data_IF_230232104875
#
_entry.id   IF_230232104875
#
_cell.length_a   1.000
_cell.length_b   1.000
_cell.length_c   1.000
_cell.angle_alpha   90.00
_cell.angle_beta   90.00
_cell.angle_gamma   90.00
#
_symmetry.space_group_name_H-M   'P 1'
#
loop_
_entity.id
_entity.type
_entity.pdbx_description
1 polymer ?
#
# COMPACT_ATOMS: atom_id res chain seq x y z
N UNK A 1 -14.38 12.55 -20.79
CA UNK A 1 -13.66 13.88 -19.84
C UNK A 1 -12.63 13.56 -19.88
N UNK A 2 -11.39 13.90 -20.20
CA UNK A 2 -10.32 13.21 -19.82
C UNK A 2 -9.67 13.78 -18.81
N UNK A 3 -9.69 14.87 -18.37
CA UNK A 3 -8.69 15.57 -17.41
C UNK A 3 -10.02 16.16 -16.23
N UNK A 4 -9.96 16.41 -14.91
CA UNK A 4 -11.24 17.36 -13.69
C UNK A 4 -9.48 17.74 -13.34
N UNK A 5 -9.92 19.63 -13.31
CA UNK A 5 -8.89 20.24 -12.15
C UNK A 5 -9.48 20.16 -10.50
N UNK A 6 -9.29 18.86 -9.51
CA UNK A 6 -9.85 19.74 -8.60
C UNK A 6 -9.82 20.85 -7.51
N UNK A 7 -8.70 21.74 -8.10
CA UNK A 7 -8.13 22.89 -7.61
C UNK A 7 -8.77 24.26 -8.21
N UNK A 8 -9.55 24.06 -9.27
CA UNK A 8 -10.29 25.15 -9.64
C UNK A 8 -12.10 24.66 -9.53
N UNK A 9 -12.58 23.17 -9.25
CA UNK A 9 -13.66 23.23 -9.39
C UNK A 9 -13.80 22.81 -7.71
N UNK A 10 -14.96 23.29 -7.17
CA UNK A 10 -15.37 22.97 -6.11
C UNK A 10 -15.80 21.58 -6.33
N UNK A 11 -16.12 20.96 -4.59
CA UNK A 11 -16.27 19.75 -4.80
C UNK A 11 -17.74 18.92 -5.37
N UNK A 12 -18.94 19.95 -5.05
CA UNK A 12 -19.97 19.85 -5.29
C UNK A 12 -20.15 19.57 -7.17
N UNK A 13 -19.09 20.61 -7.71
CA UNK A 13 -19.48 20.49 -9.16
C UNK A 13 -18.90 19.34 -9.83
N UNK A 14 -17.54 18.87 -9.36
CA UNK A 14 -16.88 18.01 -9.46
C UNK A 14 -17.83 16.58 -9.66
N UNK A 15 -18.35 16.65 -8.14
CA UNK A 15 -19.23 15.11 -8.25
C UNK A 15 -20.51 15.65 -9.11
N UNK A 16 -20.67 16.92 -9.64
CA UNK A 16 -22.09 16.46 -10.53
C UNK A 16 -21.42 16.21 -11.84
N UNK A 17 -20.33 16.78 -11.93
CA UNK A 17 -19.42 16.09 -13.81
C UNK A 17 -19.34 14.94 -13.46
N UNK A 18 -18.35 14.07 -12.87
CA UNK A 18 -18.45 12.93 -12.52
C UNK A 18 -19.55 11.84 -12.64
N UNK A 19 -20.96 12.57 -12.14
CA UNK A 19 -22.23 11.52 -12.23
C UNK A 19 -22.47 11.25 -13.42
N UNK A 20 -22.38 12.49 -14.49
CA UNK A 20 -23.06 12.44 -15.99
C UNK A 20 -22.11 11.84 -16.52
N UNK A 21 -20.46 11.98 -16.16
CA UNK A 21 -19.77 10.86 -17.00
C UNK A 21 -20.16 9.37 -16.43
N UNK A 22 -20.58 8.90 -15.62
CA UNK A 22 -20.86 7.57 -14.63
C UNK A 22 -22.08 7.50 -15.44
N UNK A 23 -23.08 8.01 -15.77
CA UNK A 23 -24.64 7.96 -16.48
C UNK A 23 -23.89 7.40 -17.61
N UNK A 24 -23.29 8.23 -18.54
CA UNK A 24 -23.18 8.17 -20.09
C UNK A 24 -22.13 6.65 -20.04
N UNK A 25 -21.14 6.48 -19.31
CA UNK A 25 -20.16 5.42 -19.10
C UNK A 25 -20.28 4.71 -18.02
N UNK A 26 -20.50 3.37 -18.11
CA UNK A 26 -21.15 2.33 -17.30
C UNK A 26 -19.75 1.91 -16.08
N UNK A 27 -18.10 1.78 -16.53
CA UNK A 27 -17.04 2.66 -15.44
C UNK A 27 -16.80 3.74 -15.88
N UNK A 28 -16.28 3.80 -14.77
CA UNK A 28 -15.66 5.15 -14.28
C UNK A 28 -14.32 4.89 -13.65
N UNK A 29 -12.90 5.03 -14.46
CA UNK A 29 -12.17 4.83 -13.36
C UNK A 29 -11.31 6.67 -13.62
N UNK A 30 -10.89 6.80 -11.99
CA UNK A 30 -10.26 8.16 -11.50
C UNK A 30 -9.38 7.62 -11.66
N UNK A 31 -8.45 8.39 -11.83
CA UNK A 31 -6.71 8.17 -12.18
C UNK A 31 -5.70 9.48 -11.69
N UNK A 32 -4.43 9.56 -11.40
CA UNK A 32 -3.42 10.98 -11.51
C UNK A 32 -3.37 10.95 -9.94
N UNK A 33 -2.32 11.54 -9.03
CA UNK A 33 -1.69 11.83 -8.73
C UNK A 33 -2.85 11.80 -6.83
N UNK A 34 -2.22 11.36 -5.71
CA UNK A 34 -2.11 11.34 -4.56
C UNK A 34 -2.61 12.75 -4.36
N UNK A 35 -3.75 12.99 -3.57
CA UNK A 35 -4.35 14.12 -3.10
C UNK A 35 -5.15 15.01 -4.06
N UNK A 36 -4.96 13.98 -5.51
CA UNK A 36 -6.07 14.64 -6.45
C UNK A 36 -7.66 14.74 -5.94
N UNK A 37 -8.26 14.05 -5.27
CA UNK A 37 -9.31 13.47 -4.59
C UNK A 37 -10.33 12.50 -4.96
N UNK A 38 -9.75 11.49 -5.81
CA UNK A 38 -9.82 10.12 -6.75
C UNK A 38 -11.01 9.61 -5.29
N UNK A 39 -10.67 9.14 -4.29
CA UNK A 39 -11.32 8.75 -3.26
C UNK A 39 -12.25 9.23 -2.63
N UNK A 40 -11.76 10.73 -2.11
CA UNK A 40 -13.15 11.86 -1.67
C UNK A 40 -13.83 11.87 -2.83
N UNK A 41 -14.18 11.74 -4.15
CA UNK A 41 -14.93 11.78 -4.66
C UNK A 41 -15.98 10.78 -4.97
N UNK A 42 -15.38 9.83 -5.47
CA UNK A 42 -15.92 8.75 -5.99
C UNK A 42 -17.06 8.14 -4.61
N UNK A 43 -16.43 8.20 -3.29
CA UNK A 43 -17.62 7.82 -2.19
C UNK A 43 -18.55 9.15 -2.53
N UNK A 44 -18.51 9.96 -2.70
CA UNK A 44 -19.58 11.51 -3.06
C UNK A 44 -20.76 10.71 -4.01
N UNK A 45 -19.89 9.93 -4.47
CA UNK A 45 -20.59 9.41 -6.35
C UNK A 45 -21.17 8.30 -5.90
N UNK A 46 -21.01 7.37 -4.70
CA UNK A 46 -22.00 6.27 -3.74
C UNK A 46 -23.11 6.74 -4.31
N UNK A 47 -23.84 5.42 -4.56
CA UNK A 47 -25.42 5.88 -4.89
C UNK A 47 -26.38 4.63 -5.20
N UNK A 48 -27.67 4.67 -5.74
CA UNK A 48 -28.48 3.78 -5.41
C UNK A 48 -27.64 2.92 -7.22
N UNK A 49 -27.52 3.32 -7.93
CA UNK A 49 -26.73 2.95 -9.63
C UNK A 49 -25.59 2.69 -9.88
N UNK A 50 -24.53 2.76 -8.26
CA UNK A 50 -23.50 2.00 -8.36
C UNK A 50 -23.61 0.73 -7.83
N UNK A 51 -22.46 0.09 -8.07
CA UNK A 51 -22.81 -1.30 -7.66
C UNK A 51 -21.82 -2.07 -7.29
N UNK A 52 -20.20 -1.33 -7.70
CA UNK A 52 -18.99 -1.78 -7.18
C UNK A 52 -18.32 -0.43 -6.98
N UNK A 53 -17.07 -0.51 -6.36
CA UNK A 53 -16.18 0.49 -5.71
C UNK A 53 -15.15 -0.24 -5.49
N UNK A 54 -13.90 -0.08 -6.40
CA UNK A 54 -12.93 -0.58 -6.00
C UNK A 54 -11.65 0.56 -6.52
N UNK A 55 -10.39 0.89 -5.22
CA UNK A 55 -9.57 1.05 -5.15
C UNK A 55 -8.26 -0.13 -5.87
N UNK A 56 -7.60 0.50 -6.69
CA UNK A 56 -6.31 0.00 -7.45
C UNK A 56 -5.20 -0.13 -6.09
N UNK A 57 -4.34 -1.33 -6.05
CA UNK A 57 -3.25 -1.33 -4.95
C UNK A 57 -2.10 -0.39 -5.47
N UNK A 58 -2.05 0.10 -6.48
CA UNK A 58 -0.87 0.86 -7.21
C UNK A 58 -0.61 1.97 -6.20
N UNK A 59 0.49 2.05 -5.16
CA UNK A 59 1.00 3.01 -4.07
C UNK A 59 1.06 4.33 -4.35
N UNK A 60 1.56 4.70 -5.56
CA UNK A 60 1.81 5.91 -6.17
C UNK A 60 0.92 6.79 -6.71
N UNK A 61 -0.09 6.49 -7.11
CA UNK A 61 -1.47 7.11 -7.64
C UNK A 61 -2.75 6.41 -7.10
N UNK A 62 -2.77 5.30 -6.46
CA UNK A 62 -3.90 4.66 -6.77
C UNK A 62 -5.25 4.82 -6.92
N UNK A 63 -5.95 4.14 -8.70
CA UNK A 63 -6.60 4.61 -9.33
C UNK A 63 -8.37 4.07 -8.28
N UNK A 64 -8.71 4.85 -8.71
CA UNK A 64 -10.65 4.32 -8.23
C UNK A 64 -11.45 3.97 -9.62
N UNK A 65 -11.71 3.06 -9.31
CA UNK A 65 -12.20 2.12 -9.79
C UNK A 65 -14.01 2.13 -9.66
N UNK A 66 -15.57 2.57 -10.71
CA UNK A 66 -16.69 2.81 -9.94
C UNK A 66 -17.44 1.80 -11.27
N UNK A 67 -18.05 1.17 -11.01
CA UNK A 67 -18.95 0.20 -12.04
C UNK A 67 -20.59 0.62 -11.44
N UNK A 68 -21.49 0.85 -12.63
CA UNK A 68 -22.81 0.81 -12.30
C UNK A 68 -23.30 -0.21 -12.04
N UNK A 69 -24.52 0.10 -11.37
CA UNK A 69 -24.78 -1.54 -11.04
C UNK A 69 -25.72 -2.52 -11.98
N UNK A 70 -26.24 -2.54 -13.03
CA UNK A 70 -26.80 -2.57 -13.72
C UNK A 70 -25.84 -3.71 -14.56
N UNK A 71 -24.46 -2.82 -14.77
CA UNK A 71 -23.26 -3.69 -15.32
C UNK A 71 -22.53 -4.81 -14.71
N UNK A 72 -22.38 -4.36 -12.98
CA UNK A 72 -22.06 -5.23 -12.15
C UNK A 72 -23.42 -6.27 -12.00
N UNK A 73 -23.86 -6.78 -12.58
CA UNK A 73 -25.17 -7.59 -11.90
C UNK A 73 -25.22 -8.37 -13.54
N UNK A 74 -25.07 -7.77 -14.86
CA UNK A 74 -24.58 -7.97 -16.25
C UNK A 74 -23.39 -8.61 -15.61
N UNK A 75 -21.93 -8.48 -15.01
CA UNK A 75 -20.76 -9.15 -15.38
C UNK A 75 -20.56 -10.36 -14.27
N UNK A 76 -21.37 -10.26 -13.50
CA UNK A 76 -21.20 -11.45 -12.38
C UNK A 76 -22.29 -13.12 -13.10
N UNK A 77 -23.18 -12.51 -13.95
CA UNK A 77 -23.51 -13.57 -14.80
C UNK A 77 -23.10 -13.86 -16.32
N UNK A 78 -22.17 -13.19 -16.34
CA UNK A 78 -20.94 -13.58 -17.64
C UNK A 78 -19.88 -14.29 -17.20
N UNK A 79 -19.78 -15.41 -17.52
CA UNK A 79 -18.16 -16.67 -17.46
C UNK A 79 -17.60 -16.62 -18.08
N UNK A 80 -16.10 -15.69 -17.20
CA UNK A 80 -14.99 -15.75 -17.68
C UNK A 80 -13.65 -17.09 -18.04
N UNK A 81 -13.77 -17.41 -17.54
CA UNK A 81 -12.89 -18.81 -17.38
C UNK A 81 -13.34 -19.69 -16.51
N UNK A 82 -13.13 -20.89 -16.54
CA UNK A 82 -13.55 -21.89 -15.66
C UNK A 82 -12.07 -22.52 -14.60
N UNK A 83 -11.97 -22.09 -13.95
CA UNK A 83 -10.73 -22.78 -12.67
C UNK A 83 -10.74 -23.62 -12.46
N UNK A 84 -9.54 -24.61 -12.42
CA UNK A 84 -9.05 -25.58 -12.28
C UNK A 84 -8.91 -25.44 -10.08
N UNK A 85 -9.72 -25.91 -9.45
CA UNK A 85 -9.15 -26.24 -8.12
C UNK A 85 -8.10 -27.45 -7.45
N UNK A 86 -7.03 -26.78 -6.67
CA UNK A 86 -6.18 -27.77 -6.19
C UNK A 86 -6.93 -28.92 -5.17
N UNK A 87 -7.98 -29.36 -5.53
CA UNK A 87 -8.96 -30.51 -5.00
C UNK A 87 -9.90 -31.06 -5.95
N UNK A 88 -10.36 -32.60 -5.63
CA UNK A 88 -10.55 -33.55 -6.64
C UNK A 88 -11.31 -34.10 -6.11
N UNK A 89 -12.83 -34.31 -6.77
CA UNK A 89 -14.08 -35.04 -6.39
C UNK A 89 -13.79 -36.72 -7.47
N UNK A 90 -13.29 -37.66 -6.39
CA UNK A 90 -12.97 -38.80 -7.47
C UNK A 90 -11.13 -38.77 -7.98
N UNK A 91 -11.84 -38.98 -9.54
CA UNK A 91 -10.46 -38.56 -10.30
C UNK A 91 -10.84 -37.53 -10.95
N UNK A 92 -11.81 -36.68 -10.55
CA UNK A 92 -11.94 -35.57 -11.90
C UNK A 92 -11.45 -34.36 -10.68
N UNK A 93 -10.95 -33.54 -11.40
CA UNK A 93 -10.91 -32.15 -10.94
C UNK A 93 -11.66 -30.82 -10.69
N UNK A 94 -12.27 -30.37 -9.42
CA UNK A 94 -13.46 -29.47 -9.37
C UNK A 94 -13.04 -28.03 -10.03
N UNK A 95 -14.04 -27.92 -10.96
CA UNK A 95 -14.01 -26.16 -11.29
C UNK A 95 -14.14 -25.24 -10.62
N UNK A 96 -14.27 -23.95 -10.50
CA UNK A 96 -15.32 -23.06 -10.30
C UNK A 96 -15.40 -21.89 -11.72
N UNK A 97 -16.34 -21.74 -11.51
CA UNK A 97 -16.85 -20.15 -12.68
C UNK A 97 -16.56 -19.41 -12.43
N UNK A 98 -15.57 -18.54 -12.61
CA UNK A 98 -14.76 -17.21 -12.51
C UNK A 98 -15.69 -16.07 -13.78
N UNK A 99 -16.09 -14.90 -13.01
CA UNK A 99 -16.92 -14.46 -13.82
C UNK A 99 -16.12 -13.21 -14.14
N UNK A 100 -16.76 -12.32 -15.20
CA UNK A 100 -16.07 -11.11 -15.78
C UNK A 100 -15.91 -10.51 -14.68
N UNK A 101 -16.62 -9.99 -14.00
CA UNK A 101 -16.48 -9.24 -12.04
C UNK A 101 -15.54 -9.48 -11.75
N UNK A 102 -15.58 -11.09 -11.10
CA UNK A 102 -14.11 -11.40 -10.50
C UNK A 102 -13.17 -11.17 -10.98
N UNK A 103 -12.65 -11.17 -12.55
CA UNK A 103 -11.54 -11.07 -13.19
C UNK A 103 -11.47 -9.37 -12.88
N UNK A 104 -12.20 -8.55 -13.43
CA UNK A 104 -11.68 -7.35 -13.34
C UNK A 104 -11.85 -6.95 -11.59
N UNK A 105 -12.25 -7.15 -10.81
CA UNK A 105 -11.92 -7.24 -9.23
C UNK A 105 -10.74 -7.56 -9.08
N UNK A 106 -10.38 -8.90 -9.47
CA UNK A 106 -8.59 -9.33 -9.16
C UNK A 106 -8.21 -8.70 -9.80
N UNK A 107 -8.03 -7.81 -10.90
CA UNK A 107 -7.47 -7.08 -11.77
C UNK A 107 -7.23 -6.04 -11.48
N UNK A 108 -7.98 -4.82 -10.35
CA UNK A 108 -7.87 -4.03 -9.90
C UNK A 108 -7.38 -4.08 -8.83
N UNK A 109 -7.52 -5.43 -7.66
CA UNK A 109 -7.08 -5.52 -7.07
C UNK A 109 -5.11 -6.17 -6.63
N UNK A 110 -4.84 -6.42 -7.65
CA UNK A 110 -3.63 -6.80 -8.04
C UNK A 110 -2.76 -6.02 -8.84
N UNK A 111 -3.34 -4.56 -9.30
CA UNK A 111 -2.45 -3.91 -10.19
C UNK A 111 -1.40 -3.43 -9.16
N UNK A 112 0.08 -4.06 -9.71
CA UNK A 112 0.99 -3.36 -8.98
C UNK A 112 1.84 -2.42 -10.02
N UNK A 113 1.87 -1.14 -9.64
CA UNK A 113 2.72 -0.12 -10.43
C UNK A 113 4.17 -0.04 -10.53
N UNK A 114 4.53 -0.99 -11.26
CA UNK A 114 6.07 -0.65 -12.15
C UNK A 114 6.16 0.04 -12.74
N UNK A 115 7.26 1.21 -12.20
CA UNK A 115 7.39 2.20 -13.40
C UNK A 115 6.45 3.06 -13.20
N UNK A 116 5.23 3.63 -13.01
CA UNK A 116 3.61 4.21 -13.26
C UNK A 116 3.54 3.97 -14.42
N UNK A 117 3.39 2.54 -14.74
CA UNK A 117 2.72 1.96 -16.16
C UNK A 117 1.54 1.51 -15.45
N UNK A 118 1.17 1.31 -13.90
CA UNK A 118 0.14 0.46 -13.41
C UNK A 118 -1.42 1.11 -14.15
N UNK A 119 -1.89 2.75 -14.09
CA UNK A 119 -2.80 3.13 -14.62
C UNK A 119 -3.08 2.72 -15.88
N UNK A 120 -2.18 3.41 -16.92
CA UNK A 120 -2.35 2.54 -18.28
C UNK A 120 -2.52 1.42 -18.68
N UNK A 121 -1.81 0.71 -17.98
CA UNK A 121 -2.39 -0.61 -17.69
C UNK A 121 -3.54 -1.58 -17.38
N UNK A 122 -3.98 -1.06 -16.33
CA UNK A 122 -5.44 -1.46 -15.65
C UNK A 122 -6.13 -0.90 -16.77
N UNK A 123 -6.18 0.93 -17.25
CA UNK A 123 -7.04 1.10 -18.29
C UNK A 123 -7.20 -0.07 -19.24
N UNK A 124 -6.01 -0.31 -20.00
CA UNK A 124 -6.05 -0.84 -21.01
C UNK A 124 -6.46 -2.61 -21.04
N UNK A 125 -6.39 -3.29 -19.75
CA UNK A 125 -6.78 -4.25 -19.42
C UNK A 125 -8.46 -5.00 -18.90
N UNK A 126 -8.76 -3.63 -18.20
CA UNK A 126 -10.09 -3.78 -18.25
C UNK A 126 -10.92 -3.64 -19.27
N UNK A 127 -10.48 -2.05 -20.31
CA UNK A 127 -11.22 -2.36 -21.71
C UNK A 127 -10.88 -3.43 -22.52
N UNK A 128 -10.14 -4.24 -22.55
CA UNK A 128 -10.15 -5.35 -23.18
C UNK A 128 -11.04 -6.63 -22.85
N UNK A 129 -11.40 -6.96 -21.09
CA UNK A 129 -12.36 -7.40 -20.55
C UNK A 129 -13.54 -7.05 -21.10
N UNK A 130 -14.10 -6.07 -20.91
CA UNK A 130 -15.81 -5.03 -21.32
C UNK A 130 -15.86 -4.52 -22.74
N UNK A 131 -14.79 -5.00 -23.52
CA UNK A 131 -14.98 -4.75 -25.31
C UNK A 131 -16.39 -5.81 -25.55
N UNK A 132 -15.83 -7.10 -25.36
CA UNK A 132 -16.83 -7.95 -25.69
C UNK A 132 -18.00 -8.04 -24.92
N UNK A 133 -18.49 -7.02 -24.04
CA UNK A 133 -19.92 -6.64 -23.78
C UNK A 133 -20.17 -5.53 -24.22
N UNK A 134 -20.00 -4.95 -25.45
CA UNK A 134 -19.77 -3.66 -26.03
C UNK A 134 -19.67 -2.42 -24.85
N UNK A 135 -18.88 -2.21 -23.19
CA UNK A 135 -18.91 -1.28 -22.85
C UNK A 135 -17.81 -0.78 -22.91
N UNK A 136 -17.19 0.44 -22.89
CA UNK A 136 -15.62 0.90 -23.07
C UNK A 136 -15.95 2.09 -21.91
N UNK A 137 -14.99 1.70 -20.81
CA UNK A 137 -14.52 2.64 -19.88
C UNK A 137 -14.21 3.97 -20.10
N UNK A 138 -14.50 5.04 -18.87
CA UNK A 138 -14.01 6.64 -19.27
C UNK A 138 -12.89 6.45 -18.01
N UNK A 139 -11.60 7.01 -18.19
CA UNK A 139 -10.34 7.21 -17.67
C UNK A 139 -10.51 8.51 -17.56
N UNK A 140 -10.69 9.09 -16.30
CA UNK A 140 -10.77 10.88 -15.81
C UNK A 140 -9.75 10.64 -15.12
N UNK A 141 -8.56 11.92 -15.53
CA UNK A 141 -7.44 12.47 -14.58
C UNK A 141 -8.09 13.18 -14.06
N UNK A 142 -7.88 12.65 -12.40
CA UNK A 142 -8.24 14.20 -11.66
C UNK A 142 -6.87 14.60 -10.76
N UNK A 143 -6.47 16.01 -11.55
CA UNK A 143 -5.64 17.10 -11.00
C UNK A 143 -5.78 17.99 -9.76
N UNK A 144 -4.69 18.76 -9.79
CA UNK A 144 -5.04 19.62 -8.80
C UNK A 144 -3.00 20.78 -9.08
N UNK A 145 -3.15 21.50 -8.40
CA UNK A 145 -2.18 22.43 -8.08
C UNK A 145 -0.93 21.72 -6.95
N UNK A 146 0.50 21.91 -7.26
CA UNK A 146 1.13 21.05 -6.09
C UNK A 146 1.07 21.86 -4.65
N UNK A 147 0.74 22.89 -4.54
CA UNK A 147 0.14 23.35 -3.02
C UNK A 147 -0.85 23.04 -2.56
N UNK A 148 -2.10 22.96 -3.61
CA UNK A 148 -3.38 22.33 -3.13
C UNK A 148 -2.69 20.98 -2.78
N UNK A 149 -2.07 20.07 -3.50
CA UNK A 149 -1.84 18.80 -3.08
C UNK A 149 -0.95 18.56 -2.04
N UNK A 150 0.10 18.98 -1.90
CA UNK A 150 0.80 19.06 -0.22
C UNK A 150 0.00 19.13 0.46
N UNK A 151 -1.22 20.56 0.77
CA UNK A 151 -2.17 20.95 1.97
C UNK A 151 -2.58 19.57 1.92
N UNK A 152 -3.29 18.85 0.78
CA UNK A 152 -4.30 17.75 1.02
C UNK A 152 -3.62 16.81 1.58
N UNK A 153 -2.44 16.09 1.11
CA UNK A 153 -2.01 15.00 1.92
C UNK A 153 -1.12 15.12 3.19
N UNK A 154 -1.09 16.34 3.66
CA UNK A 154 -0.73 16.31 5.07
C UNK A 154 -1.99 16.36 6.19
N UNK A 155 -2.85 17.19 5.34
CA UNK A 155 -4.64 16.79 6.27
C UNK A 155 -4.98 15.67 5.81
N UNK A 156 -5.02 14.48 5.18
CA UNK A 156 -5.80 13.54 4.88
C UNK A 156 -5.73 12.46 6.08
N UNK A 157 -5.28 12.41 7.41
CA UNK A 157 -5.61 11.49 8.25
C UNK A 157 -6.59 12.52 9.25
N UNK A 158 -7.20 13.61 9.08
CA UNK A 158 -7.87 13.78 9.88
C UNK A 158 -9.26 13.59 9.09
N UNK A 159 -9.57 13.58 7.99
CA UNK A 159 -11.04 13.04 7.72
C UNK A 159 -10.61 11.87 7.23
N UNK A 160 -9.95 10.96 7.54
CA UNK A 160 -9.87 9.39 7.03
C UNK A 160 -11.15 8.46 7.80
N UNK A 161 -11.49 9.13 9.32
CA UNK A 161 -12.48 8.31 9.57
C UNK A 161 -13.68 8.91 9.44
N UNK A 162 -13.77 9.92 9.03
CA UNK A 162 -15.69 10.75 8.30
C UNK A 162 -15.54 10.14 7.11
N UNK A 163 -14.23 9.66 6.06
CA UNK A 163 -14.84 9.10 4.56
C UNK A 163 -14.84 7.79 4.92
N UNK A 164 -14.24 7.09 5.84
CA UNK A 164 -14.91 5.62 6.20
C UNK A 164 -16.18 5.67 6.33
N UNK A 165 -16.67 6.15 7.44
CA UNK A 165 -17.64 6.17 8.01
C UNK A 165 -18.91 6.44 7.02
N UNK A 166 -18.91 7.47 6.12
CA UNK A 166 -19.77 7.77 4.83
C UNK A 166 -19.56 6.32 3.56
N UNK A 167 -18.50 6.16 3.65
CA UNK A 167 -18.55 4.77 2.60
C UNK A 167 -19.40 4.00 3.45
N UNK A 168 -19.06 3.60 4.57
CA UNK A 168 -19.55 1.94 5.43
C UNK A 168 -21.43 2.81 5.45
N UNK A 169 -21.60 3.71 5.55
CA UNK A 169 -23.51 4.29 5.57
C UNK A 169 -23.66 3.68 4.47
N UNK A 170 -23.35 3.91 3.39
CA UNK A 170 -23.39 3.91 1.77
C UNK A 170 -23.40 2.65 1.53
N UNK A 171 -22.39 2.00 1.17
CA UNK A 171 -22.26 0.59 1.21
C UNK A 171 -23.35 -0.35 1.69
N UNK A 172 -23.51 -0.05 2.39
CA UNK A 172 -24.97 -0.84 3.61
C UNK A 172 -26.54 -0.42 3.01
N UNK A 173 -26.31 0.96 2.80
CA UNK A 173 -27.96 1.30 2.50
C UNK A 173 -28.06 0.99 0.49
N UNK A 174 -27.35 0.89 -0.12
CA UNK A 174 -27.18 0.92 -1.44
C UNK A 174 -26.87 -0.69 -1.91
N UNK A 175 -26.05 -1.36 -1.45
CA UNK A 175 -25.91 -2.73 -1.61
C UNK A 175 -24.56 -2.71 -2.54
N UNK A 176 -23.37 -1.80 -1.99
CA UNK A 176 -22.57 -1.37 -2.78
C UNK A 176 -21.35 -2.70 -2.23
N UNK A 177 -20.79 -3.29 -3.20
CA UNK A 177 -19.25 -4.16 -3.18
C UNK A 177 -18.64 -3.35 -2.68
N UNK A 178 -17.33 -3.21 -1.94
CA UNK A 178 -16.01 -2.21 -2.18
C UNK A 178 -14.72 -3.26 -1.64
N UNK A 179 -13.97 -2.45 -2.37
CA UNK A 179 -11.99 -2.24 -1.47
C UNK A 179 -11.96 -1.29 -1.48
N UNK A 180 -10.86 -0.83 -0.70
CA UNK A 180 -10.59 0.10 0.33
C UNK A 180 -9.58 0.07 0.94
N UNK A 181 -8.33 0.71 0.16
CA UNK A 181 -7.09 0.92 0.64
C UNK A 181 -6.02 1.93 0.87
N UNK A 182 -7.02 3.17 0.23
CA UNK A 182 -6.63 4.43 0.55
C UNK A 182 -6.85 5.16 1.84
N UNK A 183 -7.95 4.47 2.77
CA UNK A 183 -7.75 4.85 3.96
C UNK A 183 -7.39 4.44 5.17
N UNK A 184 -6.67 2.72 4.48
CA UNK A 184 -5.67 2.14 5.22
C UNK A 184 -4.25 2.70 5.21
N UNK A 185 -3.93 3.40 4.35
CA UNK A 185 -2.86 4.71 4.35
C UNK A 185 -3.08 5.60 5.45
N UNK A 186 -4.15 6.18 6.18
CA UNK A 186 -4.35 6.78 6.33
C UNK A 186 -4.04 6.15 8.46
N UNK A 187 -4.43 5.12 8.49
CA UNK A 187 -3.98 4.60 9.84
C UNK A 187 -2.33 4.41 9.44
N UNK A 188 -1.64 4.13 8.88
CA UNK A 188 -0.43 4.38 8.41
C UNK A 188 0.76 5.76 8.41
N UNK A 189 -0.12 6.66 7.98
CA UNK A 189 0.24 8.25 8.31
C UNK A 189 0.10 7.81 9.71
N UNK A 190 -0.79 7.67 10.23
CA UNK A 190 -0.61 7.94 11.87
C UNK A 190 0.51 7.22 12.27
N UNK A 191 1.01 6.26 12.41
CA UNK A 191 2.15 5.74 12.06
C UNK A 191 3.65 6.82 11.86
N UNK A 192 3.47 7.46 11.25
CA UNK A 192 4.61 8.19 10.95
C UNK A 192 4.44 9.92 11.48
N UNK A 193 3.18 10.41 12.26
CA UNK A 193 2.96 11.25 12.59
C UNK A 193 1.74 11.31 14.26
N UNK A 194 3.00 11.46 14.85
CA UNK A 194 2.81 11.78 16.42
C UNK A 194 1.69 12.60 16.89
N UNK A 195 0.57 12.98 16.02
CA UNK A 195 -1.02 14.27 16.85
C UNK A 195 -1.69 13.21 16.67
N UNK A 196 -1.95 11.49 16.73
CA UNK A 196 -2.83 11.26 17.67
C UNK A 196 -3.42 9.76 16.64
N UNK A 197 -3.64 8.99 17.84
CA UNK A 197 -4.79 7.93 17.48
C UNK A 197 -5.39 7.66 18.45
N UNK A 198 -6.92 8.27 17.83
CA UNK A 198 -8.15 7.91 18.57
C UNK A 198 -7.92 6.43 18.50
N UNK A 199 -8.70 6.15 19.65
CA UNK A 199 -8.91 4.47 19.72
C UNK A 199 -10.09 4.13 19.01
N UNK A 200 -9.96 2.76 18.11
CA UNK A 200 -11.09 2.67 16.88
C UNK A 200 -11.45 0.97 17.59
N UNK A 201 -12.93 1.70 17.30
CA UNK A 201 -13.15 0.07 18.16
C UNK A 201 -13.43 -0.97 17.23
N UNK A 202 -13.26 -2.31 17.46
CA UNK A 202 -13.12 -3.69 16.94
C UNK A 202 -14.23 -4.06 16.15
N UNK A 203 -15.39 -3.35 16.09
CA UNK A 203 -16.39 -3.54 15.19
C UNK A 203 -16.45 -3.04 13.82
N UNK A 204 -15.27 -2.05 13.89
CA UNK A 204 -15.01 -1.02 12.32
C UNK A 204 -13.98 -1.99 11.87
N UNK A 205 -15.37 -3.01 11.11
CA UNK A 205 -14.91 -4.01 10.08
C UNK A 205 -14.11 -4.19 8.73
N UNK A 206 -13.07 -5.04 9.18
CA UNK A 206 -12.11 -5.78 8.14
C UNK A 206 -11.22 -4.91 7.03
N UNK A 207 -10.72 -4.35 7.94
CA UNK A 207 -9.34 -3.69 7.43
C UNK A 207 -7.86 -3.29 7.66
N UNK A 208 -7.68 -4.89 8.78
CA UNK A 208 -6.24 -4.83 9.18
C UNK A 208 -5.73 -4.77 7.98
N UNK A 209 -4.43 -4.47 7.86
CA UNK A 209 -3.36 -5.18 6.79
C UNK A 209 -3.38 -6.09 7.27
N UNK A 210 -3.01 -6.90 6.50
CA UNK A 210 -3.26 -8.54 6.68
C UNK A 210 -1.67 -9.24 7.21
N UNK A 211 -0.85 -7.90 6.75
CA UNK A 211 0.46 -8.04 6.88
C UNK A 211 0.65 -7.47 8.82
N UNK A 212 -0.19 -6.68 9.20
CA UNK A 212 0.10 -6.36 10.69
C UNK A 212 -0.43 -6.47 11.67
N UNK A 213 0.05 -6.86 12.74
CA UNK A 213 -0.71 -7.47 13.72
C UNK A 213 -0.71 -6.46 15.20
N UNK A 214 0.19 -5.50 15.29
CA UNK A 214 0.25 -4.76 16.56
C UNK A 214 1.09 -3.22 15.83
N UNK A 215 0.80 -2.10 16.73
CA UNK A 215 2.33 -0.72 16.14
C UNK A 215 2.63 -0.77 17.78
N UNK A 216 3.29 -0.28 18.16
CA UNK A 216 4.20 -0.02 19.40
C UNK A 216 4.93 2.00 19.36
N UNK A 217 3.73 2.53 19.85
CA UNK A 217 4.02 3.73 19.91
C UNK A 217 5.79 4.49 20.09
N UNK A 218 6.22 4.85 19.21
CA UNK A 218 7.62 5.39 20.18
C UNK A 218 7.87 6.34 20.17
N UNK A 219 7.02 7.35 20.51
CA UNK A 219 7.36 9.10 21.20
C UNK A 219 8.38 9.10 22.13
N UNK A 220 8.96 8.38 22.96
CA UNK A 220 9.79 8.32 24.25
C UNK A 220 10.97 7.39 23.60
N UNK A 221 10.80 6.47 22.76
CA UNK A 221 12.12 5.78 22.36
C UNK A 221 13.36 6.28 21.77
N UNK A 222 13.92 5.77 22.12
CA UNK A 222 15.03 6.02 21.04
C UNK A 222 15.72 4.90 20.06
N UNK A 223 16.56 5.08 19.20
CA UNK A 223 16.61 4.07 18.13
C UNK A 223 17.52 3.01 18.71
N UNK A 224 17.87 2.61 19.50
CA UNK A 224 18.40 2.19 20.51
C UNK A 224 17.35 1.05 21.58
N UNK A 225 15.90 2.08 21.63
CA UNK A 225 15.30 0.94 22.49
C UNK A 225 14.43 0.58 21.67
N UNK A 226 14.54 0.97 20.20
CA UNK A 226 13.78 0.58 18.98
C UNK A 226 14.01 -0.62 18.54
N UNK A 227 15.38 -0.58 18.07
CA UNK A 227 16.61 -2.06 17.97
C UNK A 227 15.74 -2.94 19.23
N UNK A 228 15.98 -2.88 20.13
CA UNK A 228 16.17 -3.68 21.17
C UNK A 228 14.33 -4.14 21.63
N UNK A 229 13.66 -3.43 21.06
CA UNK A 229 11.82 -4.19 21.01
C UNK A 229 11.86 -5.04 19.95
N UNK A 230 12.48 -4.70 18.54
CA UNK A 230 12.48 -5.44 17.25
C UNK A 230 13.31 -6.58 17.77
N UNK A 231 14.11 -6.78 18.43
CA UNK A 231 15.16 -8.10 18.11
C UNK A 231 14.29 -9.38 19.52
N UNK A 232 13.75 -8.54 20.24
CA UNK A 232 12.69 -9.10 21.46
C UNK A 232 11.46 -9.87 20.85
N UNK A 233 10.94 -9.34 19.75
CA UNK A 233 9.32 -9.49 19.35
C UNK A 233 10.23 -10.83 18.13
N UNK A 234 11.46 -10.48 17.53
CA UNK A 234 12.16 -11.58 16.50
C UNK A 234 12.27 -12.84 17.00
N UNK A 235 12.98 -12.58 18.45
CA UNK A 235 13.19 -13.36 19.39
C UNK A 235 11.87 -14.91 19.76
N UNK A 236 11.23 -13.84 20.50
CA UNK A 236 10.24 -14.32 21.17
C UNK A 236 9.22 -14.93 20.29
N UNK A 237 8.35 -14.16 19.38
CA UNK A 237 7.42 -14.27 18.62
C UNK A 237 7.37 -14.53 17.34
N UNK A 238 8.79 -14.57 16.79
CA UNK A 238 8.90 -15.14 15.00
C UNK A 238 8.11 -14.00 14.27
N UNK A 239 8.09 -12.84 14.73
CA UNK A 239 7.39 -11.22 13.82
C UNK A 239 8.45 -11.01 13.53
N UNK A 240 7.96 -10.37 11.76
CA UNK A 240 8.77 -9.09 11.58
C UNK A 240 8.35 -7.83 12.08
N UNK A 241 9.30 -6.87 12.53
CA UNK A 241 8.50 -5.95 12.96
C UNK A 241 10.12 -4.96 11.97
N UNK A 242 9.58 -3.29 12.25
CA UNK A 242 10.33 -2.48 11.32
C UNK A 242 9.92 -0.73 12.05
N UNK A 243 10.57 0.14 11.94
CA UNK A 243 10.29 1.78 12.13
C UNK A 243 11.50 2.34 11.34
N UNK A 244 10.97 3.75 11.44
CA UNK A 244 11.74 4.57 9.88
C UNK A 244 12.55 5.64 11.09
N UNK A 245 13.82 5.88 10.33
CA UNK A 245 14.73 6.98 11.18
C UNK A 245 14.91 8.00 10.02
N UNK A 246 15.10 9.43 11.05
CA UNK A 246 15.68 10.72 10.06
C UNK A 246 17.04 10.70 10.36
N UNK A 247 18.35 10.87 9.50
CA UNK A 247 18.74 11.33 9.76
C UNK A 247 19.11 13.06 9.05
N UNK A 248 19.41 13.56 10.28
CA UNK A 248 19.36 15.46 9.77
C UNK A 248 20.53 15.74 10.70
N UNK A 249 21.31 16.46 10.34
CA UNK A 249 22.26 17.50 10.97
C UNK A 249 22.98 16.50 12.08
N UNK A 250 23.24 14.96 11.69
CA UNK A 250 24.46 14.64 12.45
C UNK A 250 23.31 13.76 13.77
N UNK A 251 22.12 14.20 13.34
CA UNK A 251 20.95 13.71 14.63
C UNK A 251 20.09 12.34 14.41
N UNK A 252 19.73 11.36 14.80
CA UNK A 252 18.97 10.25 14.35
C UNK A 252 17.87 10.61 15.20
N UNK A 253 16.60 10.63 14.46
CA UNK A 253 15.36 10.54 15.27
C UNK A 253 14.47 9.73 14.51
N UNK A 254 13.70 9.22 15.20
CA UNK A 254 12.78 8.03 15.08
C UNK A 254 11.64 8.48 15.06
N UNK A 255 10.92 8.44 13.38
CA UNK A 255 9.95 9.19 12.50
C UNK A 255 8.57 8.43 12.67
N UNK A 256 9.10 7.15 13.13
CA UNK A 256 7.69 6.30 13.10
C UNK A 256 7.28 5.57 14.11
N UNK A 257 6.42 5.50 14.74
CA UNK A 257 5.85 3.83 15.25
C UNK A 257 6.37 2.65 15.04
N UNK A 258 7.04 1.63 15.67
CA UNK A 258 7.56 0.26 15.14
C UNK A 258 6.17 -0.53 14.64
N UNK A 259 6.05 -1.24 13.60
CA UNK A 259 5.23 -1.75 13.16
C UNK A 259 5.37 -3.57 13.39
N UNK A 260 4.48 -4.22 13.84
CA UNK A 260 4.32 -5.63 14.20
C UNK A 260 4.05 -6.17 12.95
N UNK A 261 4.25 -7.45 12.77
CA UNK A 261 3.37 -8.50 11.34
C UNK A 261 3.03 -9.50 12.52
N UNK A 262 1.49 -10.33 11.49
CA UNK A 262 0.89 -10.63 11.76
C UNK A 262 1.57 -12.38 11.37
N UNK A 263 2.17 -12.05 10.57
CA UNK A 263 2.91 -13.82 10.49
C UNK A 263 4.46 -13.41 10.21
N UNK A 264 4.64 -14.97 10.63
CA UNK A 264 6.09 -14.76 10.48
C UNK A 264 7.08 -14.40 8.45
N UNK A 265 5.88 -13.87 7.70
CA UNK A 265 6.39 -13.70 6.67
C UNK A 265 5.53 -12.83 5.85
N UNK A 266 5.58 -11.53 6.92
CA UNK A 266 5.25 -10.40 6.75
C UNK A 266 6.05 -9.66 5.74
N UNK A 267 5.71 -8.35 5.14
CA UNK A 267 6.83 -7.45 4.02
C UNK A 267 6.60 -6.18 4.54
N UNK A 268 6.98 -6.04 6.33
CA UNK A 268 7.19 -4.85 6.82
C UNK A 268 8.12 -3.74 6.36
N UNK A 269 9.20 -4.21 6.09
CA UNK A 269 10.89 -3.35 5.39
C UNK A 269 10.22 -2.96 4.54
N UNK A 270 9.86 -3.61 2.97
CA UNK A 270 9.15 -3.41 1.64
C UNK A 270 7.93 -1.92 2.04
N UNK A 271 7.52 -3.03 3.18
CA UNK A 271 6.13 -2.21 3.36
C UNK A 271 6.46 -0.61 3.74
N UNK A 272 6.73 -0.39 4.89
CA UNK A 272 7.48 1.06 5.81
C UNK A 272 8.08 1.45 4.69
N UNK A 273 8.68 1.15 3.75
CA UNK A 273 9.96 2.14 2.51
C UNK A 273 8.83 2.53 1.42
N UNK A 274 7.97 1.72 1.23
CA UNK A 274 6.77 2.53 0.05
C UNK A 274 5.97 3.32 0.55
N UNK A 275 5.55 2.70 2.04
CA UNK A 275 4.57 3.91 2.77
C UNK A 275 5.48 5.13 2.87
N UNK A 276 6.36 5.05 3.27
CA UNK A 276 7.27 6.94 3.31
C UNK A 276 7.67 7.40 2.30
N UNK A 277 8.08 6.73 0.83
CA UNK A 277 8.39 7.25 -0.26
C UNK A 277 7.04 7.39 -1.13
N UNK A 278 5.86 6.64 -1.27
CA UNK A 278 4.84 7.02 -2.24
C UNK A 278 4.28 8.16 -1.31
N UNK A 279 4.30 8.48 -0.37
CA UNK A 279 3.50 9.82 0.50
C UNK A 279 4.30 11.04 -0.01
N UNK A 280 5.85 11.21 -0.62
CA UNK A 280 5.72 12.12 -0.91
C UNK A 280 6.56 11.89 -2.33
N UNK A 281 6.10 12.43 -3.51
CA UNK A 281 6.47 12.60 -4.88
C UNK A 281 6.25 14.32 -5.01
N UNK A 282 7.52 14.63 -5.84
CA UNK A 282 7.63 15.58 -6.20
C UNK A 282 7.75 15.60 -7.65
N UNK A 283 6.43 15.50 -8.51
CA UNK A 283 6.07 15.46 -10.47
C UNK A 283 7.35 16.89 -11.00
N UNK A 284 8.31 17.33 -10.87
CA UNK A 284 9.20 18.28 -11.66
C UNK A 284 10.10 17.23 -12.36
N UNK A 285 11.13 15.21 -11.74
CA UNK A 285 11.74 15.31 -12.34
C UNK A 285 11.32 13.71 -12.77
N UNK A 286 11.19 12.92 -14.31
CA UNK A 286 11.78 11.92 -14.09
C UNK A 286 13.10 11.46 -13.41
N UNK A 287 13.42 11.94 -12.14
CA UNK A 287 15.03 11.34 -11.67
C UNK A 287 15.02 11.46 -10.00
N UNK A 288 14.67 10.42 -9.77
CA UNK A 288 14.82 9.98 -8.13
C UNK A 288 13.54 10.91 -7.24
N UNK A 289 12.61 9.45 -6.83
CA UNK A 289 12.08 9.47 -5.66
C UNK A 289 12.84 10.76 -4.45
N UNK A 290 12.64 12.06 -4.57
CA UNK A 290 12.96 12.52 -3.47
C UNK A 290 12.14 13.32 -2.37
N UNK A 291 12.52 12.66 -1.38
CA UNK A 291 11.43 13.05 -0.06
C UNK A 291 11.78 14.87 0.52
N UNK A 292 10.69 15.10 1.19
CA UNK A 292 10.53 16.33 1.37
C UNK A 292 10.70 17.35 2.69
N UNK A 293 11.57 15.51 3.44
CA UNK A 293 12.55 16.56 4.83
C UNK A 293 13.79 16.46 4.14
N UNK A 294 14.27 17.66 4.88
CA UNK A 294 15.96 17.73 4.84
C UNK A 294 16.61 16.69 5.39
N UNK A 295 17.26 15.99 5.05
CA UNK A 295 18.07 14.88 5.77
C UNK A 295 18.20 13.44 4.89
N UNK A 296 18.57 12.50 5.35
CA UNK A 296 18.59 11.07 5.13
C UNK A 296 17.71 9.76 5.40
N UNK A 297 16.77 9.33 4.72
CA UNK A 297 16.26 8.14 5.21
C UNK A 297 16.38 7.35 5.78
N UNK A 298 16.42 6.22 6.83
CA UNK A 298 16.88 5.12 6.99
C UNK A 298 15.36 4.27 6.85
N UNK A 299 15.42 2.91 6.79
CA UNK A 299 14.26 2.20 7.41
C UNK A 299 14.90 0.96 8.07
N UNK A 300 14.27 0.50 9.12
CA UNK A 300 15.41 -0.89 9.68
C UNK A 300 14.25 -1.13 10.46
N UNK A 301 14.27 -2.74 9.85
CA UNK A 301 13.67 -3.91 10.36
C UNK A 301 13.94 -5.03 10.66
N UNK A 302 13.25 -6.05 11.05
CA UNK A 302 14.04 -7.49 11.81
C UNK A 302 14.13 -8.49 10.11
N UNK A 303 15.34 -9.29 10.22
CA UNK A 303 15.53 -10.20 9.54
C UNK A 303 14.25 -11.47 9.45
N UNK A 304 13.67 -11.45 7.94
CA UNK A 304 13.12 -13.06 8.06
C UNK A 304 13.30 -13.81 7.43
N UNK A 305 13.87 -15.43 7.99
CA UNK A 305 14.39 -16.33 6.88
C UNK A 305 13.68 -16.79 5.42
N UNK A 306 12.44 -16.72 5.63
CA UNK A 306 11.46 -17.42 4.41
C UNK A 306 11.62 -16.78 3.29
N UNK A 307 11.36 -15.13 3.44
CA UNK A 307 11.49 -14.35 2.18
C UNK A 307 12.42 -14.36 1.20
N UNK A 308 13.89 -14.86 1.84
CA UNK A 308 14.58 -15.13 1.04
C UNK A 308 15.13 -16.48 0.37
N UNK A 309 14.39 -17.31 1.02
CA UNK A 309 14.32 -18.66 0.81
C UNK A 309 13.17 -18.90 -0.45
N UNK A 310 12.36 -18.06 -0.31
CA UNK A 310 11.11 -18.29 -1.20
C UNK A 310 11.99 -17.84 -2.54
N UNK A 311 12.51 -16.34 -2.09
CA UNK A 311 13.30 -15.49 -4.07
C UNK A 311 14.18 -16.68 -4.18
N UNK A 312 15.15 -17.95 -3.38
CA UNK A 312 15.91 -18.64 -3.93
C UNK A 312 15.60 -19.67 -4.62
N UNK A 313 14.24 -20.41 -3.73
CA UNK A 313 13.44 -21.43 -4.51
C UNK A 313 12.08 -20.95 -5.48
N UNK A 314 11.70 -19.83 -5.34
CA UNK A 314 11.45 -19.40 -7.08
C UNK A 314 11.81 -18.78 -8.02
N UNK A 315 13.41 -18.85 -7.65
CA UNK A 315 14.01 -18.19 -9.01
C UNK A 315 14.68 -19.38 -10.00
N UNK A 316 13.95 -20.50 -11.03
CA UNK A 316 15.01 -21.52 -11.44
C UNK A 316 16.30 -21.03 -12.21
N UNK A 317 16.18 -20.05 -12.10
CA UNK A 317 18.13 -19.50 -12.59
C UNK A 317 18.89 -19.46 -11.09
N UNK A 318 18.42 -19.45 -10.25
CA UNK A 318 19.19 -19.54 -9.09
C UNK A 318 20.15 -20.52 -8.48
N UNK A 319 20.98 -21.57 -8.60
CA UNK A 319 21.17 -22.94 -8.18
C UNK A 319 21.25 -22.62 -6.58
N UNK A 320 20.78 -23.43 -5.69
CA UNK A 320 20.75 -23.83 -4.33
C UNK A 320 22.29 -23.66 -4.03
N UNK A 321 23.00 -22.31 -3.39
CA UNK A 321 24.54 -22.52 -2.35
C UNK A 321 24.14 -22.85 -1.48
N UNK A 322 25.43 -23.14 -1.01
CA UNK A 322 25.58 -23.31 0.13
C UNK A 322 26.36 -22.63 1.31
N UNK A 323 25.91 -20.99 0.82
CA UNK A 323 26.21 -19.70 0.85
C UNK A 323 25.06 -19.81 1.90
N UNK A 324 25.44 -18.97 2.96
CA UNK A 324 24.18 -18.52 4.22
C UNK A 324 23.12 -17.31 3.36
N UNK A 325 22.05 -17.55 3.10
CA UNK A 325 21.46 -16.58 2.80
C UNK A 325 21.97 -15.58 3.27
N UNK A 326 21.88 -14.41 2.28
CA UNK A 326 22.03 -12.50 2.84
C UNK A 326 21.12 -12.27 3.25
N UNK A 327 21.94 -11.45 4.91
CA UNK A 327 20.57 -10.48 5.31
C UNK A 327 20.01 -9.83 5.12
N UNK A 328 20.05 -9.04 4.25
CA UNK A 328 19.45 -8.21 2.97
C UNK A 328 18.66 -9.14 1.83
N UNK A 329 17.43 -9.01 1.52
CA UNK A 329 16.90 -9.35 0.14
C UNK A 329 17.59 -8.62 -0.73
N UNK A 330 17.25 -8.80 -2.25
CA UNK A 330 17.16 -8.34 -3.70
C UNK A 330 16.44 -7.18 -3.29
N UNK A 331 14.98 -7.37 -2.98
CA UNK A 331 13.96 -6.37 -3.09
C UNK A 331 14.40 -5.17 -1.96
N UNK A 332 15.34 -5.70 -0.45
CA UNK A 332 16.32 -4.41 -0.16
C UNK A 332 16.62 -3.49 -1.04
N UNK A 333 17.84 -4.69 -1.58
CA UNK A 333 18.69 -3.75 -2.52
C UNK A 333 18.10 -2.36 -2.91
N UNK A 334 17.37 -3.60 -3.79
CA UNK A 334 16.40 -3.15 -5.35
C UNK A 334 15.90 -1.23 -4.70
N UNK A 335 15.36 -1.27 -3.16
CA UNK A 335 14.87 -0.34 -2.68
C UNK A 335 15.40 0.56 -2.41
N UNK A 336 16.65 0.50 -1.29
CA UNK A 336 17.72 0.92 -1.47
C UNK A 336 18.40 2.19 -2.40
N UNK A 337 18.52 1.52 -3.73
CA UNK A 337 18.86 1.97 -5.06
C UNK A 337 17.93 2.55 -5.47
N UNK A 338 16.50 2.44 -5.66
CA UNK A 338 15.46 2.95 -6.50
C UNK A 338 14.94 4.23 -5.97
N UNK A 339 15.21 4.59 -4.59
CA UNK A 339 14.25 5.13 -3.76
C UNK A 339 15.33 5.82 -2.68
N UNK A 340 16.96 5.59 -3.17
CA UNK A 340 17.84 7.02 -2.69
C UNK A 340 18.13 7.12 -0.82
N UNK A 341 17.43 5.84 -0.23
CA UNK A 341 17.48 5.44 1.18
C UNK A 341 18.56 4.46 1.97
N UNK A 342 18.55 4.78 3.01
CA UNK A 342 19.31 3.22 3.71
C UNK A 342 18.29 2.44 4.16
N UNK A 343 18.41 0.76 4.09
CA UNK A 343 17.68 0.20 4.54
C UNK A 343 19.12 -0.58 5.63
N UNK A 344 18.05 -0.78 6.76
CA UNK A 344 19.03 -1.57 7.29
C UNK A 344 18.35 -3.10 8.20
N UNK A 345 18.63 -3.98 8.32
CA UNK A 345 18.02 -5.67 8.54
C UNK A 345 18.92 -5.82 9.62
N UNK A 346 18.27 -6.74 10.71
CA UNK A 346 18.88 -6.96 12.25
C UNK A 346 18.18 -8.06 12.50
N UNK A 347 19.08 -9.06 12.79
CA UNK A 347 18.67 -10.64 13.51
C UNK A 347 18.64 -10.63 14.52
N UNK A 348 17.74 -11.25 15.07
CA UNK A 348 17.45 -11.52 16.61
C UNK A 348 18.52 -11.65 17.64
N UNK A 349 19.41 -12.32 16.75
CA UNK A 349 21.00 -12.34 17.72
C UNK A 349 22.24 -11.16 17.80
N UNK A 350 21.65 -9.81 16.82
CA UNK A 350 22.04 -8.49 16.93
C UNK A 350 22.88 -8.31 15.53
N UNK A 351 22.98 -9.47 14.51
CA UNK A 351 23.66 -9.19 13.28
C UNK A 351 23.06 -8.26 12.46
N UNK A 352 23.44 -7.65 12.14
CA UNK A 352 22.76 -6.40 11.32
C UNK A 352 24.07 -6.63 9.85
N UNK A 353 23.12 -6.10 8.59
CA UNK A 353 23.41 -5.86 7.26
C UNK A 353 23.01 -4.19 6.77
N UNK A 354 23.46 -3.61 6.01
CA UNK A 354 23.07 -2.31 5.52
C UNK A 354 23.21 -1.91 4.65
N UNK A 355 22.22 -1.27 3.60
CA UNK A 355 22.92 -0.76 2.10
C UNK A 355 23.64 0.35 2.53
N UNK A 356 24.04 0.74 3.59
CA UNK A 356 25.42 1.81 3.78
C UNK A 356 26.34 1.39 4.86
N UNK A 357 27.64 0.92 4.09
CA UNK A 357 28.63 0.36 5.30
C UNK A 357 28.63 1.32 6.53
N UNK A 358 28.94 2.48 6.32
CA UNK A 358 29.39 3.43 7.33
C UNK A 358 27.62 2.85 8.35
N UNK A 359 26.94 2.91 8.23
CA UNK A 359 25.73 3.12 8.78
C UNK A 359 26.03 1.60 9.45
N UNK A 360 25.97 0.42 8.84
CA UNK A 360 25.87 -0.74 9.35
C UNK A 360 26.95 -0.71 10.77
N UNK A 361 27.98 -0.33 10.74
CA UNK A 361 29.39 -0.26 11.90
C UNK A 361 29.07 0.31 12.75
N UNK A 362 28.02 1.44 12.42
CA UNK A 362 26.90 2.34 13.38
C UNK A 362 26.25 1.24 14.46
N UNK A 363 25.27 0.88 13.59
CA UNK A 363 24.50 -0.14 14.08
C UNK A 363 25.07 -1.43 14.67
N UNK A 364 26.15 -1.57 15.05
CA UNK A 364 27.28 -2.97 15.35
C UNK A 364 27.51 -2.46 16.65
N UNK A 365 27.89 -1.27 16.79
CA UNK A 365 28.32 -0.73 17.87
C UNK A 365 27.40 -0.13 18.96
N UNK A 366 25.78 0.23 18.21
CA UNK A 366 24.80 0.53 18.76
C UNK A 366 24.38 -1.08 19.71
N UNK A 367 24.39 -2.18 18.75
CA UNK A 367 23.69 -3.43 19.74
C UNK A 367 24.82 -4.03 20.79
N UNK A 368 26.07 -4.00 20.12
CA UNK A 368 27.12 -4.30 21.42
C UNK A 368 26.78 -3.22 22.67
N UNK A 369 26.40 -2.11 22.76
CA UNK A 369 26.25 -1.23 23.50
C UNK A 369 25.00 -1.80 24.71
N UNK A 370 24.40 -2.58 23.82
CA UNK A 370 23.06 -2.93 23.94
C UNK A 370 23.24 -3.66 25.30
N UNK A 371 24.05 -4.65 24.60
CA UNK A 371 24.28 -6.27 24.97
C UNK A 371 25.34 -6.79 26.59
N UNK A 372 26.19 -5.17 26.42
CA UNK A 372 27.01 -4.94 27.84
C UNK A 372 25.93 -4.22 28.73
N UNK A 373 24.78 -3.72 28.57
CA UNK A 373 23.84 -3.22 29.42
C UNK A 373 22.72 -4.74 30.52
N UNK A 374 22.61 -5.02 29.67
CA UNK A 374 21.80 -6.87 29.84
C UNK A 374 23.26 -8.10 30.52
N UNK A 375 24.14 -7.76 30.57
CA UNK A 375 25.67 -8.42 31.72
C UNK A 375 25.59 -7.54 32.96
#
# INVERSE_FOLDING_TARGET
MEILDTSVHPKEESVRILLKELEEHPILILTGPQGGGKTTLAIQLLSENVGAYFEGRARSAQPVVLIRKDLVEKMKNELFEKRKLPIFDGDEPVFVDVSLYDQIKLLVENIFDVMELGEPELIRQISLITKKMGVVPEAIELIASDQELVKRRLSRHLDAKRRLSILLEKEKKYGIESNLWSIQGAKVADIVNRDGVADYDEDQISRTIKDFDRIIPTNDLTVPDCIMKMMEISANENKESGFLVLHDNNKETVISDLVVGKSTNSLIGVTLLEIYVGFRQNRSLYRAYKHTKEGKLEVIHSYTPTLQEIEVLANPWIPPSDEPTTIMSSADVAAAERFDITISVIEADGKVESSSKKRKQELEEIIAGISEIEE
#
